data_IF_929478597358
#
_entry.id   IF_929478597358
#
_cell.length_a   1.000
_cell.length_b   1.000
_cell.length_c   1.000
_cell.angle_alpha   90.00
_cell.angle_beta   90.00
_cell.angle_gamma   90.00
#
_symmetry.space_group_name_H-M   'P 1'
#
loop_
_entity.id
_entity.type
_entity.pdbx_description
1 polymer ?
#
# COMPACT_ATOMS: atom_id res chain seq x y z
N UNK A 1 3.62 -59.78 -7.72
CA UNK A 1 2.78 -58.72 -7.90
C UNK A 1 3.58 -57.65 -6.96
N UNK A 2 4.49 -57.07 -7.06
CA UNK A 2 5.07 -55.96 -5.94
C UNK A 2 3.80 -55.11 -5.72
N UNK A 3 3.32 -54.66 -4.25
CA UNK A 3 2.27 -53.83 -4.62
C UNK A 3 3.04 -52.27 -4.13
N UNK A 4 2.49 -51.20 -5.73
CA UNK A 4 3.27 -50.09 -5.47
C UNK A 4 2.89 -49.77 -4.04
N UNK A 5 4.19 -48.60 -3.66
CA UNK A 5 3.71 -47.75 -2.73
C UNK A 5 2.65 -47.14 -2.03
N UNK A 6 2.14 -46.62 -1.00
CA UNK A 6 0.71 -45.88 -1.02
C UNK A 6 1.37 -44.64 -1.28
N UNK A 7 0.75 -43.96 -2.31
CA UNK A 7 0.56 -42.27 -2.51
C UNK A 7 0.28 -41.40 -1.24
N UNK A 8 1.11 -40.80 -0.68
CA UNK A 8 0.35 -39.40 -0.13
C UNK A 8 0.13 -38.35 -0.38
N UNK A 9 -0.69 -37.35 0.13
CA UNK A 9 -0.25 -36.18 -0.44
C UNK A 9 0.70 -35.45 -0.39
N UNK A 10 1.87 -35.78 0.18
CA UNK A 10 2.99 -35.20 0.47
C UNK A 10 3.82 -35.52 -0.46
N UNK A 11 3.84 -36.75 -1.12
CA UNK A 11 4.52 -37.52 -2.67
C UNK A 11 3.67 -36.42 -3.21
N UNK A 12 2.50 -36.19 -3.47
CA UNK A 12 2.01 -34.54 -4.51
C UNK A 12 2.26 -33.28 -4.11
N UNK A 13 3.15 -32.86 -2.80
CA UNK A 13 4.08 -32.06 -3.36
C UNK A 13 3.28 -31.29 -2.00
N UNK A 14 2.23 -31.46 -1.25
CA UNK A 14 1.49 -30.69 0.09
C UNK A 14 1.76 -31.20 0.98
N UNK A 15 2.23 -30.63 2.24
CA UNK A 15 2.60 -30.74 3.49
C UNK A 15 1.40 -30.29 4.81
N UNK A 16 0.90 -31.28 5.07
CA UNK A 16 -0.22 -30.51 6.05
C UNK A 16 0.46 -30.13 7.20
N UNK A 17 1.69 -31.17 7.49
CA UNK A 17 2.19 -30.71 8.80
C UNK A 17 3.03 -29.49 8.94
N UNK A 18 3.40 -28.96 8.20
CA UNK A 18 3.90 -27.92 7.59
C UNK A 18 3.21 -26.46 7.73
N UNK A 19 1.42 -26.68 7.15
CA UNK A 19 0.59 -25.86 6.62
C UNK A 19 0.47 -25.64 8.73
N UNK A 20 -0.08 -26.86 9.49
CA UNK A 20 -0.35 -26.73 10.88
C UNK A 20 1.23 -25.45 11.69
N UNK A 21 2.08 -26.25 11.07
CA UNK A 21 3.52 -25.75 11.99
C UNK A 21 3.15 -23.96 11.77
N UNK A 22 2.91 -23.26 10.58
CA UNK A 22 2.89 -22.31 10.18
C UNK A 22 1.99 -20.99 10.97
N UNK A 23 0.63 -22.07 11.44
CA UNK A 23 -0.96 -21.46 12.27
C UNK A 23 -0.12 -21.23 13.35
N UNK A 24 0.47 -22.42 14.33
CA UNK A 24 0.63 -22.29 15.13
C UNK A 24 1.72 -21.28 15.79
N UNK A 25 2.74 -20.93 15.00
CA UNK A 25 3.69 -19.67 14.88
C UNK A 25 3.02 -18.23 14.67
N UNK A 26 2.02 -18.09 13.91
CA UNK A 26 1.39 -17.00 13.49
C UNK A 26 0.49 -16.43 14.51
N UNK A 27 -0.10 -17.47 15.45
CA UNK A 27 -1.20 -17.64 16.35
C UNK A 27 -0.71 -16.13 17.79
N UNK A 28 0.32 -15.80 18.11
CA UNK A 28 1.08 -14.69 18.79
C UNK A 28 0.93 -12.76 17.60
N UNK A 29 0.69 -13.28 16.15
CA UNK A 29 0.93 -12.28 15.78
C UNK A 29 -0.58 -11.88 15.51
N UNK A 30 -1.65 -12.46 14.99
CA UNK A 30 -2.66 -11.89 15.21
C UNK A 30 -3.57 -11.76 16.26
N UNK A 31 -3.03 -12.15 17.70
CA UNK A 31 -3.77 -11.83 18.84
C UNK A 31 -2.82 -10.31 19.05
N UNK A 32 -1.81 -9.97 19.07
CA UNK A 32 -1.32 -8.51 18.88
C UNK A 32 -1.78 -7.55 17.97
N UNK A 33 -2.80 -7.67 17.17
CA UNK A 33 -3.19 -6.80 16.43
C UNK A 33 -4.68 -6.74 16.72
N UNK A 34 -5.46 -7.67 17.83
CA UNK A 34 -6.55 -7.98 18.20
C UNK A 34 -7.04 -6.68 18.33
N UNK A 35 -8.36 -6.32 18.04
CA UNK A 35 -9.45 -5.06 18.12
C UNK A 35 -10.43 -5.81 19.22
N UNK A 36 -11.17 -5.07 20.31
CA UNK A 36 -12.47 -5.26 20.58
C UNK A 36 -13.85 -5.93 20.44
N UNK A 37 -13.59 -5.57 18.55
CA UNK A 37 -14.51 -5.71 18.09
C UNK A 37 -14.67 -7.20 17.43
N UNK A 38 -13.38 -7.74 17.31
CA UNK A 38 -13.33 -9.35 16.92
C UNK A 38 -13.59 -10.27 17.87
N UNK A 39 -14.74 -11.16 17.14
CA UNK A 39 -15.03 -12.13 18.48
C UNK A 39 -14.11 -13.56 17.83
N UNK A 40 -13.52 -14.05 18.69
CA UNK A 40 -12.84 -15.32 18.66
C UNK A 40 -11.59 -14.80 18.28
N UNK A 41 -10.53 -16.06 17.66
CA UNK A 41 -9.46 -16.51 16.70
C UNK A 41 -9.29 -17.28 15.28
N UNK A 42 -7.70 -17.39 15.25
CA UNK A 42 -7.51 -17.75 14.14
C UNK A 42 -7.85 -19.60 14.10
N UNK A 43 -8.55 -20.18 13.12
CA UNK A 43 -8.71 -21.48 13.40
C UNK A 43 -10.45 -21.59 12.85
N UNK A 44 -11.36 -20.35 12.94
CA UNK A 44 -12.37 -21.22 12.25
C UNK A 44 -12.90 -20.88 11.29
N UNK A 45 -14.03 -21.42 10.28
CA UNK A 45 -13.87 -21.27 9.00
C UNK A 45 -14.19 -19.83 8.85
N UNK A 46 -14.70 -19.07 9.87
CA UNK A 46 -14.79 -17.60 9.45
C UNK A 46 -14.44 -16.67 10.74
N UNK A 47 -13.89 -15.47 10.03
CA UNK A 47 -13.78 -14.65 11.37
C UNK A 47 -15.35 -13.50 11.71
N UNK A 48 -15.41 -12.87 12.72
CA UNK A 48 -16.72 -12.76 13.31
C UNK A 48 -16.06 -11.27 13.74
N UNK A 49 -17.09 -10.24 13.20
CA UNK A 49 -16.11 -8.86 13.63
C UNK A 49 -17.90 -8.04 14.17
N UNK A 50 -17.81 -7.46 14.87
CA UNK A 50 -19.20 -6.24 15.94
C UNK A 50 -19.19 -5.01 14.95
N UNK A 51 -19.72 -4.23 14.50
CA UNK A 51 -19.69 -2.84 13.89
C UNK A 51 -19.13 -1.77 15.58
N UNK A 52 -18.22 -1.39 14.97
CA UNK A 52 -18.31 -0.22 16.18
C UNK A 52 -19.25 0.42 16.80
N UNK A 53 -19.44 0.57 18.20
CA UNK A 53 -20.41 1.34 18.46
C UNK A 53 -20.20 2.65 18.03
N UNK A 54 -21.08 3.55 17.94
CA UNK A 54 -21.08 5.06 17.85
C UNK A 54 -21.93 5.43 16.35
N UNK A 55 -21.30 4.73 15.28
CA UNK A 55 -22.14 4.79 13.75
C UNK A 55 -23.41 4.98 13.94
N UNK A 56 -24.19 6.14 13.05
CA UNK A 56 -25.42 5.80 13.26
C UNK A 56 -26.17 5.28 11.90
N UNK A 57 -25.35 5.30 10.48
CA UNK A 57 -25.50 4.61 9.49
C UNK A 57 -24.33 4.42 8.89
N UNK A 58 -23.41 3.08 9.70
CA UNK A 58 -22.57 2.62 9.44
C UNK A 58 -22.36 2.03 8.04
N UNK A 59 -21.19 2.56 7.18
CA UNK A 59 -21.31 1.94 5.49
C UNK A 59 -19.78 0.96 5.80
N UNK A 60 -19.95 -0.14 5.52
CA UNK A 60 -18.63 -0.94 5.07
C UNK A 60 -17.81 -0.77 3.97
N UNK A 61 -16.57 -0.59 3.50
CA UNK A 61 -15.74 -0.27 2.67
C UNK A 61 -15.02 -1.12 3.04
N UNK A 62 -14.64 -1.91 1.40
CA UNK A 62 -13.89 -3.28 1.81
C UNK A 62 -12.92 -2.79 0.47
N UNK A 63 -11.71 -3.67 0.14
CA UNK A 63 -10.89 -3.44 -0.93
C UNK A 63 -9.80 -4.61 -0.43
N UNK A 64 -9.16 -5.00 -1.94
CA UNK A 64 -8.53 -6.09 -1.90
C UNK A 64 -7.12 -5.89 -2.81
N UNK A 65 -6.00 -6.12 -2.78
CA UNK A 65 -5.04 -5.73 -3.44
C UNK A 65 -3.54 -6.97 -2.99
N UNK A 66 -2.59 -6.60 -3.81
CA UNK A 66 -1.46 -7.84 -3.89
C UNK A 66 -0.15 -6.57 -3.53
N UNK A 67 1.01 -7.39 -3.48
CA UNK A 67 2.13 -6.73 -3.47
C UNK A 67 2.92 -6.75 -5.26
N UNK A 68 2.52 -7.49 -5.64
CA UNK A 68 3.16 -7.46 -7.06
C UNK A 68 4.57 -7.63 -7.40
N UNK A 69 5.28 -7.58 -8.48
CA UNK A 69 6.48 -8.21 -8.59
C UNK A 69 7.43 -7.52 -7.96
N UNK A 70 7.40 -6.42 -7.06
CA UNK A 70 8.26 -6.35 -5.82
C UNK A 70 8.46 -7.76 -5.06
N UNK A 71 7.81 -8.63 -5.08
CA UNK A 71 7.69 -9.84 -4.33
C UNK A 71 9.27 -10.62 -5.31
N UNK A 72 9.52 -10.70 -6.35
CA UNK A 72 10.69 -11.27 -7.24
C UNK A 72 11.78 -10.43 -6.71
N UNK A 73 11.83 -9.37 -6.20
CA UNK A 73 12.65 -8.48 -5.94
C UNK A 73 13.00 -9.00 -4.83
N UNK A 74 12.33 -9.57 -3.49
CA UNK A 74 12.59 -9.97 -2.12
C UNK A 74 13.11 -11.39 -2.79
N UNK A 75 12.40 -12.26 -3.22
CA UNK A 75 12.62 -13.67 -3.63
C UNK A 75 14.35 -13.77 -3.62
N UNK A 76 14.56 -13.03 -4.85
CA UNK A 76 16.14 -12.68 -5.22
C UNK A 76 17.12 -12.26 -4.22
N UNK A 77 16.62 -11.23 -3.32
CA UNK A 77 17.46 -11.07 -2.56
C UNK A 77 17.16 -11.66 -0.79
N UNK A 78 16.46 -12.63 -1.13
CA UNK A 78 15.91 -13.21 0.43
C UNK A 78 15.35 -11.94 1.50
N UNK A 79 14.55 -11.09 1.32
CA UNK A 79 14.65 -10.29 1.53
C UNK A 79 13.00 -10.07 1.87
N UNK A 80 12.58 -10.61 3.23
CA UNK A 80 10.28 -11.07 3.43
C UNK A 80 9.90 -10.25 4.55
N UNK A 81 10.77 -9.63 5.32
CA UNK A 81 10.15 -9.15 5.92
C UNK A 81 9.38 -8.27 6.23
N UNK A 82 10.04 -7.03 4.91
CA UNK A 82 8.65 -5.86 4.99
C UNK A 82 7.53 -5.79 3.79
N UNK A 83 7.46 -7.01 3.30
CA UNK A 83 6.70 -7.21 2.56
C UNK A 83 5.08 -7.55 2.90
N UNK A 84 5.04 -8.05 3.98
CA UNK A 84 3.52 -8.08 4.82
C UNK A 84 3.01 -6.69 4.87
N UNK A 85 3.61 -5.53 5.73
CA UNK A 85 3.64 -4.22 5.60
C UNK A 85 2.87 -3.91 4.43
N UNK A 86 3.70 -4.24 3.17
CA UNK A 86 3.53 -3.96 1.65
C UNK A 86 2.21 -4.19 1.14
N UNK A 87 1.64 -5.41 1.69
CA UNK A 87 0.53 -5.65 1.61
C UNK A 87 -0.77 -5.18 2.35
N UNK A 88 -0.70 -4.99 3.71
CA UNK A 88 -1.58 -4.26 4.26
C UNK A 88 -1.12 -2.65 4.01
N UNK A 89 -0.60 -2.24 3.55
CA UNK A 89 -0.32 -1.13 2.77
C UNK A 89 -1.39 -0.33 1.71
N UNK A 90 -1.17 -1.31 1.00
CA UNK A 90 -2.30 -1.20 -0.38
C UNK A 90 -3.11 -1.38 -0.01
N UNK A 91 -4.04 -2.10 0.83
CA UNK A 91 -5.04 -2.25 1.19
C UNK A 91 -6.08 -1.30 2.19
N UNK A 92 -5.10 -1.11 3.02
CA UNK A 92 -5.78 0.22 4.45
C UNK A 92 -5.80 1.52 3.51
N UNK A 93 -4.86 1.87 3.19
CA UNK A 93 -4.87 3.07 2.56
C UNK A 93 -5.58 2.75 1.73
N UNK A 94 -6.32 2.79 0.67
CA UNK A 94 -7.45 2.11 -0.51
C UNK A 94 -8.36 2.84 0.61
N UNK A 95 -8.60 2.06 1.26
CA UNK A 95 -9.95 2.60 2.45
C UNK A 95 -9.79 3.69 3.20
N UNK A 96 -8.62 3.80 4.00
CA UNK A 96 -8.91 5.76 4.39
C UNK A 96 -9.36 6.33 3.59
N UNK A 97 -8.43 6.45 2.25
CA UNK A 97 -9.30 7.64 0.87
C UNK A 97 -10.92 8.37 1.02
N UNK A 98 -11.32 6.84 1.65
CA UNK A 98 -12.98 7.18 2.14
C UNK A 98 -13.52 7.52 2.78
N UNK A 99 -12.89 8.12 3.78
CA UNK A 99 -12.37 8.02 5.52
C UNK A 99 -13.15 7.83 6.16
N UNK A 100 -12.80 5.89 5.59
CA UNK A 100 -12.76 4.39 6.32
C UNK A 100 -11.95 3.87 7.40
N UNK A 101 -12.43 3.65 8.64
CA UNK A 101 -11.33 3.05 9.89
C UNK A 101 -11.37 1.82 9.33
N UNK A 102 -10.19 1.50 8.97
CA UNK A 102 -10.06 -0.27 9.08
C UNK A 102 -10.54 -0.91 10.27
N UNK A 103 -11.50 -2.07 9.73
CA UNK A 103 -11.32 -3.20 11.10
C UNK A 103 -10.76 -4.30 11.20
N UNK A 104 -10.95 -5.08 10.11
CA UNK A 104 -9.95 -6.30 10.24
C UNK A 104 -9.34 -6.31 8.64
N UNK A 105 -8.20 -7.52 8.72
CA UNK A 105 -7.49 -7.90 7.47
C UNK A 105 -7.54 -9.38 7.60
N UNK A 106 -7.29 -9.93 6.40
CA UNK A 106 -7.33 -11.16 5.78
C UNK A 106 -6.08 -11.54 4.92
N UNK A 107 -5.28 -12.29 4.49
CA UNK A 107 -4.42 -12.75 3.50
C UNK A 107 -4.78 -13.81 2.92
N UNK A 108 -3.97 -13.56 1.84
CA UNK A 108 -3.83 -15.27 1.08
C UNK A 108 -2.29 -15.12 0.71
N UNK A 109 -2.01 -16.09 1.26
CA UNK A 109 -0.18 -16.81 0.85
C UNK A 109 -0.36 -17.88 -0.42
N UNK A 110 -0.18 -17.90 -1.74
CA UNK A 110 0.07 -19.21 -2.44
C UNK A 110 1.34 -19.16 -2.87
N UNK A 111 1.92 -20.27 -2.72
CA UNK A 111 3.12 -20.77 -3.30
C UNK A 111 3.10 -22.52 -3.85
N UNK A 112 4.49 -22.70 -4.38
CA UNK A 112 4.64 -23.85 -5.15
C UNK A 112 5.26 -25.02 -3.97
N UNK A 113 5.92 -24.19 -2.73
CA UNK A 113 6.42 -25.41 -1.84
C UNK A 113 6.59 -24.51 -0.34
N UNK A 114 5.62 -24.61 0.96
CA UNK A 114 5.67 -23.83 2.05
C UNK A 114 7.10 -23.82 2.22
N UNK A 115 7.98 -22.57 2.78
CA UNK A 115 8.71 -22.40 3.63
C UNK A 115 8.06 -21.96 4.70
N UNK A 116 8.12 -22.47 5.65
CA UNK A 116 7.87 -22.27 6.90
C UNK A 116 8.41 -20.81 7.69
N UNK A 117 9.46 -20.88 7.59
CA UNK A 117 10.21 -19.72 8.56
C UNK A 117 9.81 -18.03 6.88
N UNK A 118 10.01 -18.19 6.01
CA UNK A 118 9.54 -17.15 5.09
C UNK A 118 8.00 -16.83 5.06
N UNK A 119 6.89 -17.87 5.22
CA UNK A 119 5.99 -17.65 5.67
C UNK A 119 5.54 -16.60 6.85
N UNK A 120 6.21 -17.35 7.98
CA UNK A 120 5.92 -16.57 8.83
C UNK A 120 6.81 -15.36 9.69
N UNK A 121 7.70 -15.23 8.34
CA UNK A 121 8.32 -14.01 8.06
C UNK A 121 7.02 -12.52 7.74
N UNK A 122 6.70 -13.13 6.52
CA UNK A 122 5.84 -12.37 5.60
C UNK A 122 4.67 -12.17 6.79
N UNK A 123 3.97 -13.40 7.14
CA UNK A 123 3.09 -13.05 8.47
C UNK A 123 3.38 -11.79 9.29
N UNK A 124 4.58 -12.27 10.19
CA UNK A 124 4.83 -11.36 11.22
C UNK A 124 4.76 -9.57 10.40
N UNK A 125 5.25 -9.35 9.36
CA UNK A 125 5.57 -8.60 8.67
C UNK A 125 3.53 -7.68 8.29
N UNK A 126 2.97 -8.26 7.80
CA UNK A 126 1.48 -8.38 7.75
C UNK A 126 1.02 -7.74 9.04
N UNK A 127 1.27 -8.40 10.44
CA UNK A 127 0.93 -8.02 11.95
C UNK A 127 1.22 -6.87 11.94
N UNK A 128 2.70 -5.92 11.39
CA UNK A 128 3.29 -5.48 12.04
C UNK A 128 2.31 -3.82 10.92
N UNK A 129 1.98 -4.44 10.08
CA UNK A 129 1.01 -4.07 8.98
C UNK A 129 -0.24 -3.39 9.93
N UNK A 130 -0.92 -4.27 10.08
CA UNK A 130 -2.13 -4.24 10.99
C UNK A 130 -1.89 -3.43 11.85
N UNK A 131 -1.19 -3.62 12.87
CA UNK A 131 -0.54 -2.77 13.87
C UNK A 131 -0.63 -1.45 13.70
N UNK A 132 0.26 -0.60 12.87
CA UNK A 132 0.16 0.89 11.96
C UNK A 132 -1.26 1.39 11.78
N UNK A 133 -1.80 0.44 11.04
CA UNK A 133 -3.08 0.55 10.94
C UNK A 133 -4.37 0.44 11.99
N UNK A 134 -3.96 -0.05 12.86
CA UNK A 134 -5.11 -0.11 13.75
C UNK A 134 -6.16 -1.16 13.87
N UNK A 135 -5.84 -2.29 12.55
CA UNK A 135 -6.63 -3.15 12.45
C UNK A 135 -6.12 -4.45 12.58
N UNK A 136 -7.14 -5.90 12.98
CA UNK A 136 -7.03 -6.56 13.33
C UNK A 136 -6.23 -7.63 11.80
N UNK A 137 -5.45 -8.65 12.27
CA UNK A 137 -5.43 -9.86 11.95
C UNK A 137 -5.96 -10.88 12.09
N UNK A 138 -7.26 -11.24 11.25
CA UNK A 138 -8.19 -11.96 11.75
C UNK A 138 -8.20 -12.95 11.19
N UNK A 139 -7.61 -13.57 9.99
CA UNK A 139 -7.32 -14.76 9.55
C UNK A 139 -6.81 -14.40 8.30
N UNK A 140 -6.85 -15.70 7.26
CA UNK A 140 -6.23 -15.79 5.78
C UNK A 140 -6.25 -17.63 5.36
N UNK A 141 -5.37 -17.62 4.71
CA UNK A 141 -4.93 -18.97 3.64
C UNK A 141 -3.95 -18.93 3.29
N UNK A 142 -3.15 -20.29 3.44
CA UNK A 142 -2.00 -20.83 3.22
C UNK A 142 -2.04 -22.06 2.03
N UNK A 143 -2.27 -21.57 1.10
CA UNK A 143 -2.06 -22.63 -0.24
C UNK A 143 -0.43 -23.07 -1.02
N UNK A 144 -0.44 -24.65 -0.70
CA UNK A 144 0.77 -25.25 -1.55
C UNK A 144 -0.07 -25.62 -2.81
N UNK A 145 0.89 -25.26 -3.73
CA UNK A 145 -0.12 -24.99 -5.16
C UNK A 145 1.36 -25.67 -6.25
N UNK A 146 1.72 -26.93 -6.06
CA UNK A 146 2.83 -27.43 -6.68
C UNK A 146 2.40 -27.04 -7.71
N UNK A 147 3.40 -26.84 -8.91
CA UNK A 147 3.26 -26.85 -10.70
C UNK A 147 1.95 -25.45 -10.90
N UNK A 148 1.98 -24.78 -10.19
CA UNK A 148 1.29 -23.03 -10.13
C UNK A 148 2.35 -22.17 -10.37
N UNK A 149 3.49 -22.52 -8.81
CA UNK A 149 4.45 -21.84 -8.48
C UNK A 149 5.14 -22.70 -8.67
N UNK A 150 6.48 -21.82 -9.00
CA UNK A 150 8.08 -22.28 -9.25
C UNK A 150 8.74 -22.51 -8.09
N UNK A 151 9.24 -23.57 -7.38
CA UNK A 151 9.72 -24.24 -6.13
C UNK A 151 9.08 -22.78 -5.03
N UNK A 152 10.14 -22.27 -4.13
CA UNK A 152 9.49 -21.77 -2.68
C UNK A 152 8.83 -20.22 -3.35
N UNK A 153 8.44 -20.03 -4.71
CA UNK A 153 7.88 -18.87 -5.35
C UNK A 153 6.51 -18.88 -4.39
N UNK A 154 6.59 -17.37 -4.17
CA UNK A 154 4.83 -16.99 -3.40
C UNK A 154 4.29 -15.87 -3.88
N UNK A 155 2.67 -15.37 -4.13
CA UNK A 155 1.94 -14.67 -4.18
C UNK A 155 1.03 -14.31 -3.08
N UNK A 156 0.55 -13.14 -3.11
CA UNK A 156 0.38 -12.60 -1.88
C UNK A 156 -0.83 -11.75 -2.12
N UNK A 157 -2.28 -11.83 -1.59
CA UNK A 157 -3.38 -11.20 -1.83
C UNK A 157 -4.00 -10.88 -0.67
N UNK A 158 -4.29 -9.43 -0.24
CA UNK A 158 -4.74 -8.88 1.12
C UNK A 158 -6.07 -8.42 0.80
N UNK A 159 -7.17 -8.32 1.62
CA UNK A 159 -8.61 -8.49 2.01
C UNK A 159 -8.57 -7.31 3.28
N UNK A 160 -9.00 -6.17 3.14
CA UNK A 160 -9.56 -5.31 4.36
C UNK A 160 -10.65 -4.68 4.09
N UNK A 161 -11.76 -5.13 5.28
CA UNK A 161 -12.88 -4.21 5.79
C UNK A 161 -12.84 -3.34 6.83
N UNK A 162 -13.12 -1.88 6.19
CA UNK A 162 -13.49 -0.97 7.42
C UNK A 162 -14.77 -0.14 7.41
N UNK A 163 -14.92 0.62 8.29
CA UNK A 163 -16.76 1.66 8.10
C UNK A 163 -16.20 2.79 8.55
N UNK A 164 -17.09 3.21 7.90
CA UNK A 164 -17.72 4.74 7.65
C UNK A 164 -18.89 5.14 7.97
N UNK A 165 -18.95 6.48 8.93
CA UNK A 165 -20.43 6.84 9.09
C UNK A 165 -20.79 7.73 7.23
N UNK A 166 -22.10 7.42 6.91
CA UNK A 166 -22.45 7.58 5.56
C UNK A 166 -22.68 9.09 5.13
N UNK A 167 -22.87 9.63 6.39
CA UNK A 167 -22.48 10.91 6.16
C UNK A 167 -21.52 11.54 5.91
N UNK A 168 -20.43 11.00 6.41
CA UNK A 168 -18.67 11.41 6.51
C UNK A 168 -17.93 10.68 5.46
N UNK A 169 -18.55 10.01 4.46
CA UNK A 169 -17.73 9.65 3.23
C UNK A 169 -17.59 10.19 2.58
N UNK A 170 -16.25 10.47 2.32
CA UNK A 170 -14.97 11.32 1.76
C UNK A 170 -14.82 11.33 0.44
N UNK A 171 -15.92 11.41 -0.74
CA UNK A 171 -16.11 10.96 -2.11
C UNK A 171 -15.21 11.92 -3.21
N UNK A 172 -14.84 13.19 -2.92
CA UNK A 172 -14.54 14.41 -3.87
C UNK A 172 -15.57 15.26 -4.42
N UNK A 173 -16.72 15.25 -3.63
CA UNK A 173 -18.09 15.68 -4.42
C UNK A 173 -18.03 16.75 -3.74
N UNK A 174 -17.03 17.75 -2.53
CA UNK A 174 -16.93 18.59 -2.40
C UNK A 174 -16.14 19.68 -2.80
N UNK A 175 -15.17 19.10 -3.74
CA UNK A 175 -13.78 19.46 -4.06
C UNK A 175 -14.32 20.58 -4.91
N UNK A 176 -13.46 21.85 -4.81
CA UNK A 176 -13.86 23.12 -5.81
C UNK A 176 -12.79 23.88 -5.94
N UNK A 177 -12.84 24.99 -7.20
CA UNK A 177 -11.86 25.86 -8.04
C UNK A 177 -11.18 26.50 -6.22
N UNK A 178 -9.79 26.71 -6.71
CA UNK A 178 -9.32 27.03 -5.69
C UNK A 178 -8.55 26.11 -4.33
N UNK A 179 -9.36 24.87 -4.75
CA UNK A 179 -8.83 24.38 -3.38
C UNK A 179 -7.32 23.90 -3.88
N UNK A 180 -6.51 23.75 -2.02
CA UNK A 180 -5.27 23.20 -1.98
C UNK A 180 -5.10 21.80 -2.61
N UNK A 181 -4.26 21.12 -3.04
CA UNK A 181 -3.33 19.85 -2.65
C UNK A 181 -2.24 19.86 -1.66
N UNK A 182 -2.06 18.92 -0.61
CA UNK A 182 -1.35 18.69 0.22
C UNK A 182 -0.54 17.29 0.02
N UNK A 183 0.69 17.03 0.13
CA UNK A 183 1.11 15.79 -0.25
C UNK A 183 1.70 15.46 0.93
N UNK A 184 1.80 13.89 1.19
CA UNK A 184 2.72 13.33 2.09
C UNK A 184 3.32 12.64 1.30
N UNK A 185 5.09 12.28 1.86
CA UNK A 185 5.99 11.44 1.36
C UNK A 185 5.80 10.23 1.37
N UNK A 186 6.46 9.53 0.39
CA UNK A 186 6.49 8.17 0.38
C UNK A 186 7.50 7.43 1.20
N UNK A 187 8.04 6.19 0.93
CA UNK A 187 9.23 5.63 1.57
C UNK A 187 10.22 5.55 0.65
N UNK A 188 9.92 5.41 -0.76
CA UNK A 188 10.45 4.44 -1.94
C UNK A 188 9.40 4.19 -2.60
N UNK A 189 8.99 3.67 -3.48
CA UNK A 189 8.40 3.17 -4.95
C UNK A 189 7.31 2.38 -4.40
N UNK A 190 6.86 2.67 -2.85
CA UNK A 190 6.44 1.72 -1.87
C UNK A 190 5.92 -0.04 -2.88
N UNK A 191 4.63 -0.41 -3.36
CA UNK A 191 4.73 -1.50 -4.22
C UNK A 191 4.18 -1.75 -5.55
N UNK A 192 4.65 -0.52 -6.12
CA UNK A 192 4.59 -0.19 -7.62
C UNK A 192 5.42 0.28 -8.58
N UNK A 193 5.20 -0.17 -9.77
CA UNK A 193 6.48 0.20 -10.95
C UNK A 193 6.99 -0.66 -11.12
N UNK A 194 7.49 -2.06 -10.37
CA UNK A 194 8.35 -2.98 -9.99
C UNK A 194 8.61 -3.64 -11.28
N UNK A 195 7.49 -3.58 -12.46
CA UNK A 195 7.98 -4.39 -13.69
C UNK A 195 8.97 -3.72 -14.31
N UNK A 196 8.52 -2.32 -14.30
CA UNK A 196 9.51 -1.24 -14.90
C UNK A 196 11.02 -1.24 -13.87
N UNK A 197 11.50 -0.92 -12.54
CA UNK A 197 12.34 -1.20 -11.83
C UNK A 197 13.50 -2.16 -12.28
N UNK A 198 13.08 -3.61 -12.44
CA UNK A 198 12.94 -4.90 -12.49
C UNK A 198 14.19 -4.44 -14.08
N UNK A 199 13.23 -4.27 -14.69
CA UNK A 199 13.98 -4.00 -16.25
C UNK A 199 14.95 -2.93 -16.17
N UNK A 200 14.63 -2.22 -15.72
CA UNK A 200 15.89 -1.15 -15.24
C UNK A 200 17.28 -1.44 -14.38
N UNK A 201 16.65 -2.30 -14.09
CA UNK A 201 18.01 -3.22 -12.67
C UNK A 201 18.62 -4.12 -13.79
N UNK A 202 17.99 -5.01 -14.23
CA UNK A 202 18.53 -5.63 -15.65
C UNK A 202 19.24 -5.45 -16.55
N UNK A 203 18.17 -4.14 -17.38
CA UNK A 203 19.40 -3.30 -18.25
C UNK A 203 21.10 -2.94 -17.80
N UNK A 204 20.53 -2.04 -16.47
CA UNK A 204 21.77 -1.61 -16.37
C UNK A 204 22.79 -2.23 -15.57
N UNK A 205 22.70 -3.27 -15.71
CA UNK A 205 23.31 -4.49 -15.32
C UNK A 205 24.41 -4.27 -13.71
N UNK A 206 23.57 -3.33 -12.43
CA UNK A 206 24.10 -2.81 -11.40
C UNK A 206 23.95 -4.14 -10.25
N UNK A 207 24.56 -4.14 -9.23
CA UNK A 207 24.19 -4.87 -7.90
C UNK A 207 24.06 -3.77 -7.40
N UNK A 208 22.69 -3.90 -7.26
CA UNK A 208 22.08 -3.44 -6.14
C UNK A 208 22.09 -3.43 -4.72
N UNK A 209 22.90 -4.71 -4.35
CA UNK A 209 22.81 -4.37 -2.78
C UNK A 209 24.76 -3.67 -2.17
N UNK A 210 25.41 -3.46 -3.65
CA UNK A 210 26.87 -2.82 -3.44
C UNK A 210 26.52 -1.11 -3.99
N UNK A 211 25.58 -0.89 -5.18
CA UNK A 211 25.28 0.44 -5.39
C UNK A 211 24.89 1.37 -4.41
N UNK A 212 25.24 2.65 -3.72
CA UNK A 212 24.98 3.14 -2.42
C UNK A 212 24.33 4.50 -3.27
N UNK A 213 23.29 5.00 -2.37
CA UNK A 213 22.57 6.63 -2.90
C UNK A 213 22.72 7.58 -1.64
N UNK A 214 23.01 8.10 -1.28
CA UNK A 214 23.19 9.06 -0.28
C UNK A 214 23.73 7.88 1.19
N UNK A 215 24.56 6.79 1.11
CA UNK A 215 25.35 6.04 1.86
C UNK A 215 24.27 4.81 2.60
N UNK A 216 22.52 5.15 1.36
CA UNK A 216 22.26 4.03 1.87
C UNK A 216 22.01 3.11 0.59
N UNK A 217 22.14 1.20 0.50
CA UNK A 217 22.30 0.18 -0.32
C UNK A 217 20.89 0.38 -1.01
N UNK A 218 21.21 0.68 -2.19
CA UNK A 218 20.03 0.77 -3.39
C UNK A 218 18.68 -0.59 -3.18
N UNK A 219 19.45 -1.26 -2.79
CA UNK A 219 18.51 -2.52 -2.24
C UNK A 219 17.55 -1.97 -1.34
N UNK A 220 17.84 -1.70 -0.15
CA UNK A 220 17.05 -1.05 0.91
C UNK A 220 16.19 -0.03 0.59
N UNK A 221 16.69 1.02 -0.38
CA UNK A 221 15.77 1.88 -0.77
C UNK A 221 14.42 1.49 -1.37
N UNK A 222 14.93 0.33 -2.72
CA UNK A 222 14.09 -0.07 -2.94
C UNK A 222 12.63 -1.12 -2.76
N UNK A 223 13.17 -1.86 -1.71
CA UNK A 223 12.45 -2.47 -0.65
C UNK A 223 11.87 -2.22 0.39
N UNK A 224 12.66 -0.40 0.25
CA UNK A 224 11.70 0.45 1.82
C UNK A 224 10.19 -0.24 2.14
N UNK A 225 9.33 -0.57 3.16
CA UNK A 225 8.19 -0.75 3.16
C UNK A 225 7.29 0.25 2.86
N UNK A 226 6.09 0.04 2.41
CA UNK A 226 4.75 1.12 1.58
C UNK A 226 4.38 1.74 3.06
N UNK A 227 4.23 2.86 2.77
CA UNK A 227 3.75 3.87 4.18
C UNK A 227 2.36 3.76 4.29
N UNK A 228 2.20 3.09 5.72
CA UNK A 228 0.46 3.42 6.19
C UNK A 228 -0.05 4.87 6.82
N UNK A 229 -0.91 5.48 6.18
CA UNK A 229 -0.89 6.85 6.30
C UNK A 229 -2.95 6.91 7.27
N UNK A 230 -2.79 5.75 7.70
CA UNK A 230 -4.43 5.73 8.34
C UNK A 230 -4.91 5.99 9.35
N UNK A 231 -3.72 5.99 10.18
CA UNK A 231 -3.64 7.17 11.64
C UNK A 231 -3.98 8.28 11.77
N UNK A 232 -2.81 8.90 11.11
CA UNK A 232 -2.56 10.45 11.07
C UNK A 232 -3.62 10.64 10.00
N UNK A 233 -4.09 10.60 9.09
CA UNK A 233 -5.25 10.50 8.56
C UNK A 233 -7.14 10.76 9.05
N UNK A 234 -6.81 9.47 9.84
CA UNK A 234 -8.01 9.72 10.70
C UNK A 234 -8.53 10.46 11.49
N UNK A 235 -7.38 10.71 12.16
CA UNK A 235 -7.13 12.16 13.30
C UNK A 235 -7.24 13.19 11.83
N UNK A 236 -6.59 13.50 11.10
CA UNK A 236 -6.92 14.66 10.83
C UNK A 236 -8.24 15.27 10.12
N UNK A 237 -8.76 13.90 9.30
CA UNK A 237 -10.21 13.90 9.63
C UNK A 237 -11.28 14.45 10.67
N UNK A 238 -11.31 13.18 11.84
CA UNK A 238 -11.65 13.52 12.52
C UNK A 238 -12.07 14.98 13.89
N UNK A 239 -10.53 15.22 13.47
CA UNK A 239 -10.31 16.49 14.62
C UNK A 239 -10.17 17.59 13.45
N UNK A 240 -10.45 18.10 12.13
CA UNK A 240 -10.50 19.22 11.70
C UNK A 240 -11.63 18.94 10.55
N UNK A 241 -12.22 18.05 10.01
CA UNK A 241 -13.35 18.04 9.31
C UNK A 241 -12.88 18.67 7.59
N UNK A 242 -11.45 19.10 7.27
CA UNK A 242 -11.08 20.21 6.42
C UNK A 242 -11.03 18.86 4.94
N UNK A 243 -10.99 17.77 5.28
CA UNK A 243 -10.31 16.77 3.82
C UNK A 243 -11.96 16.49 2.92
N UNK A 244 -11.39 16.91 1.57
CA UNK A 244 -12.45 17.00 0.98
C UNK A 244 -12.53 15.69 -0.42
N UNK A 245 -11.21 15.42 -0.30
CA UNK A 245 -10.55 14.34 -1.13
C UNK A 245 -9.22 13.87 -0.75
N UNK A 246 -8.72 12.51 -0.86
CA UNK A 246 -7.67 11.73 -0.53
C UNK A 246 -7.40 11.29 -1.57
N UNK A 247 -6.19 10.79 -2.28
CA UNK A 247 -5.82 9.69 -3.62
C UNK A 247 -4.50 9.05 -2.61
N UNK A 248 -3.91 7.82 -2.82
CA UNK A 248 -3.02 7.48 -2.55
C UNK A 248 -2.40 6.82 -3.93
N UNK A 249 -1.18 7.20 -3.98
CA UNK A 249 -0.62 7.51 -5.52
C UNK A 249 0.12 5.85 -5.44
N UNK A 250 -0.53 5.17 -6.64
CA UNK A 250 -0.07 4.06 -6.66
C UNK A 250 0.20 3.54 -8.01
N UNK A 251 0.09 2.54 -8.78
CA UNK A 251 0.35 2.01 -9.93
C UNK A 251 -0.59 3.05 -11.07
N UNK A 252 -0.15 4.14 -11.83
CA UNK A 252 -0.40 5.07 -12.79
C UNK A 252 -0.08 6.64 -12.17
N UNK A 253 1.00 6.35 -10.99
CA UNK A 253 1.09 7.98 -10.51
C UNK A 253 0.20 8.84 -10.05
N UNK A 254 0.94 9.88 -9.98
CA UNK A 254 0.11 11.36 -10.15
C UNK A 254 -1.29 11.25 -11.09
N UNK A 255 -1.02 11.46 -12.70
CA UNK A 255 -1.55 11.15 -13.49
C UNK A 255 -2.79 10.58 -13.20
N UNK A 256 -3.13 9.28 -12.90
CA UNK A 256 -3.97 8.39 -13.10
C UNK A 256 -4.63 8.41 -11.42
N UNK A 257 -3.91 8.82 -10.68
CA UNK A 257 -4.91 8.64 -8.86
C UNK A 257 -5.06 9.58 -8.46
N UNK A 258 -4.86 11.15 -9.02
CA UNK A 258 -6.09 12.15 -8.51
C UNK A 258 -7.22 12.04 -9.23
N UNK A 259 -6.80 12.30 -10.76
CA UNK A 259 -8.26 12.22 -10.98
C UNK A 259 -9.33 11.44 -10.53
N UNK A 260 -9.36 10.20 -9.66
CA UNK A 260 -10.07 9.53 -9.70
C UNK A 260 -11.15 9.65 -8.48
N UNK A 261 -10.14 10.98 -7.48
CA UNK A 261 -11.04 11.48 -6.39
C UNK A 261 -11.82 13.31 -6.67
N UNK A 262 -11.74 13.26 -8.14
CA UNK A 262 -12.16 14.89 -8.51
C UNK A 262 -13.14 14.42 -8.92
N UNK A 263 -14.65 15.76 -8.73
CA UNK A 263 -15.75 16.06 -9.50
C UNK A 263 -15.16 16.04 -11.02
N UNK A 264 -16.35 16.11 -11.98
CA UNK A 264 -16.07 16.21 -13.53
C UNK A 264 -15.70 17.89 -13.71
N UNK A 265 -15.26 18.13 -14.28
CA UNK A 265 -14.88 19.76 -14.65
C UNK A 265 -13.79 20.58 -13.52
N UNK A 266 -13.01 19.05 -12.76
CA UNK A 266 -12.21 19.61 -11.80
C UNK A 266 -10.48 19.52 -13.03
N UNK A 267 -9.38 20.02 -12.68
CA UNK A 267 -8.45 19.56 -12.93
C UNK A 267 -7.33 20.00 -11.54
N UNK A 268 -6.53 19.37 -11.50
CA UNK A 268 -5.20 18.97 -10.69
C UNK A 268 -3.57 20.10 -11.53
N UNK A 269 -3.64 21.25 -10.81
CA UNK A 269 -2.59 21.68 -11.12
C UNK A 269 -1.41 21.30 -10.12
N UNK A 270 -0.54 20.62 -10.62
CA UNK A 270 0.53 19.78 -9.26
C UNK A 270 2.04 20.57 -10.17
N UNK A 271 2.63 21.38 -9.17
CA UNK A 271 3.99 21.51 -8.96
C UNK A 271 5.54 21.03 -8.68
N UNK A 272 5.77 20.04 -9.87
CA UNK A 272 7.02 19.28 -9.50
C UNK A 272 8.51 20.23 -8.89
N UNK A 273 8.47 20.83 -9.28
CA UNK A 273 9.78 21.28 -8.36
C UNK A 273 9.37 21.83 -6.80
N UNK A 274 7.76 21.39 -6.39
CA UNK A 274 7.75 21.73 -5.06
C UNK A 274 8.39 20.83 -3.53
N UNK A 275 8.97 19.55 -4.08
CA UNK A 275 9.44 18.81 -3.29
C UNK A 275 10.92 18.66 -4.08
N UNK A 276 11.87 17.92 -3.08
CA UNK A 276 12.91 16.86 -3.80
C UNK A 276 12.33 15.82 -4.06
N UNK A 277 12.87 14.87 -4.92
CA UNK A 277 12.25 13.98 -5.65
C UNK A 277 13.48 13.18 -4.98
N UNK A 278 12.94 11.74 -4.25
CA UNK A 278 14.23 10.61 -3.58
C UNK A 278 15.22 10.07 -4.79
N UNK A 279 16.41 9.70 -4.41
CA UNK A 279 17.48 9.52 -4.91
C UNK A 279 17.41 8.65 -5.94
N UNK A 280 16.14 7.27 -5.03
CA UNK A 280 15.94 6.10 -5.67
C UNK A 280 15.37 6.46 -7.50
N UNK A 281 14.38 7.21 -7.41
CA UNK A 281 13.82 7.75 -8.80
C UNK A 281 14.77 8.47 -9.51
N UNK A 282 15.78 9.67 -9.15
CA UNK A 282 16.60 9.81 -10.04
C UNK A 282 18.26 8.95 -10.64
N UNK A 283 18.01 7.94 -9.81
CA UNK A 283 18.62 6.38 -10.05
C UNK A 283 18.21 5.42 -11.40
N UNK A 284 16.94 5.53 -10.81
CA UNK A 284 15.88 4.45 -11.68
C UNK A 284 16.18 5.66 -13.60
N UNK A 285 15.74 6.78 -13.11
CA UNK A 285 15.20 7.63 -14.68
C UNK A 285 16.61 7.59 -15.20
N UNK A 286 17.76 7.73 -14.85
CA UNK A 286 19.45 8.07 -15.41
C UNK A 286 19.67 6.76 -16.04
N UNK A 287 19.73 5.49 -15.33
CA UNK A 287 19.88 4.55 -15.64
C UNK A 287 19.39 3.81 -16.07
N UNK A 288 17.49 4.03 -16.39
CA UNK A 288 16.73 3.60 -17.67
C UNK A 288 16.33 4.36 -18.58
N UNK A 289 16.87 5.29 -18.85
CA UNK A 289 16.57 6.19 -19.63
C UNK A 289 14.96 6.69 -19.48
N UNK A 290 14.10 7.31 -18.67
CA UNK A 290 13.03 7.06 -18.59
C UNK A 290 12.76 8.55 -18.74
N UNK A 291 11.69 8.43 -19.53
CA UNK A 291 11.17 10.09 -20.13
C UNK A 291 10.25 11.04 -18.20
N UNK A 292 10.46 11.83 -18.19
CA UNK A 292 9.95 12.63 -16.93
C UNK A 292 8.48 12.50 -16.61
N UNK A 293 7.77 12.28 -18.12
CA UNK A 293 6.52 12.77 -17.77
C UNK A 293 5.76 10.46 -17.31
N UNK A 294 6.49 9.83 -18.25
CA UNK A 294 6.60 8.28 -18.06
C UNK A 294 7.26 7.77 -16.26
N UNK A 295 8.33 8.54 -15.69
CA UNK A 295 8.52 8.53 -14.24
C UNK A 295 7.09 8.87 -13.38
N UNK A 296 6.22 9.77 -13.96
CA UNK A 296 5.44 10.37 -13.29
C UNK A 296 3.98 9.51 -13.14
N UNK A 297 4.24 9.19 -14.17
CA UNK A 297 2.80 8.30 -14.67
C UNK A 297 2.72 6.54 -13.97
N UNK A 298 4.38 6.21 -13.60
CA UNK A 298 4.32 4.63 -13.78
C UNK A 298 5.00 4.89 -11.92
N UNK A 299 5.43 5.68 -11.57
CA UNK A 299 5.76 5.50 -9.95
C UNK A 299 5.42 7.24 -9.22
N UNK A 300 5.25 7.07 -8.07
CA UNK A 300 5.05 7.92 -7.28
C UNK A 300 5.81 9.18 -7.04
N UNK A 301 7.38 8.69 -7.75
CA UNK A 301 8.13 9.99 -7.43
C UNK A 301 8.54 10.98 -5.62
N UNK A 302 8.08 9.81 -5.05
CA UNK A 302 8.12 10.72 -3.45
C UNK A 302 6.99 10.81 -2.82
N UNK A 303 5.96 11.16 -3.44
CA UNK A 303 4.43 11.03 -3.07
C UNK A 303 3.53 9.76 -2.91
N UNK A 304 3.63 9.98 -1.62
CA UNK A 304 2.64 9.18 -1.47
C UNK A 304 1.60 8.92 -1.33
N UNK A 305 0.68 10.44 -0.90
CA UNK A 305 -0.88 10.51 -0.78
C UNK A 305 -0.75 12.06 -1.21
N UNK A 306 -2.05 12.41 -1.56
CA UNK A 306 -2.95 13.80 -1.99
C UNK A 306 -3.85 13.80 -1.50
N UNK A 307 -3.87 15.16 -0.38
CA UNK A 307 -4.88 15.56 0.26
C UNK A 307 -5.56 16.77 -0.43
N UNK A 308 -6.99 17.09 -0.35
CA UNK A 308 -7.42 18.23 -1.40
C UNK A 308 -8.28 18.96 0.12
N UNK A 309 -7.98 19.89 0.44
CA UNK A 309 -8.49 20.77 1.27
C UNK A 309 -8.76 22.37 1.22
N UNK A 310 -9.75 23.00 1.10
CA UNK A 310 -9.90 24.57 1.20
C UNK A 310 -8.87 25.44 1.66
N UNK A 311 -8.81 26.54 0.85
CA UNK A 311 -7.23 26.80 0.79
C UNK A 311 -7.21 27.57 2.29
N UNK A 312 -8.15 28.17 3.08
CA UNK A 312 -8.35 28.84 3.93
C UNK A 312 -8.07 27.38 5.26
N UNK A 313 -8.20 26.02 5.28
CA UNK A 313 -7.56 24.90 5.70
C UNK A 313 -6.28 24.89 5.94
N UNK A 314 -5.77 25.33 4.81
CA UNK A 314 -4.42 24.63 4.75
C UNK A 314 -3.33 24.70 5.57
N UNK A 315 -2.95 25.85 6.47
CA UNK A 315 -2.29 26.15 7.83
C UNK A 315 -2.79 25.53 9.17
N UNK A 316 -3.43 24.96 9.11
CA UNK A 316 -4.45 24.20 9.80
C UNK A 316 -4.08 22.43 9.76
N UNK A 317 -4.14 22.30 8.37
CA UNK A 317 -3.96 20.72 7.73
C UNK A 317 -2.71 20.53 8.22
N UNK A 318 -1.72 21.69 7.68
CA UNK A 318 -0.05 21.43 7.67
C UNK A 318 0.37 21.16 8.84
N UNK A 319 -0.26 22.05 10.10
CA UNK A 319 0.45 22.10 11.50
C UNK A 319 -0.17 20.47 11.85
N UNK A 320 -1.24 19.76 11.78
CA UNK A 320 -2.10 18.99 12.60
C UNK A 320 -1.07 17.65 11.91
N UNK A 321 -1.07 17.25 10.71
CA UNK A 321 0.08 16.41 10.27
C UNK A 321 1.15 16.52 10.74
N UNK A 322 2.01 17.84 10.89
CA UNK A 322 2.99 17.72 11.70
C UNK A 322 3.12 17.00 12.65
N UNK A 323 2.07 17.92 13.97
CA UNK A 323 1.92 17.33 15.37
C UNK A 323 1.83 15.87 14.81
N UNK A 324 1.34 15.18 14.41
CA UNK A 324 1.37 13.72 13.66
C UNK A 324 2.36 12.85 13.29
N UNK A 325 3.79 13.54 13.22
CA UNK A 325 4.93 13.05 12.53
C UNK A 325 5.31 12.88 11.25
N UNK A 326 3.57 13.87 10.91
CA UNK A 326 3.83 13.66 9.05
C UNK A 326 5.00 14.82 8.01
N UNK A 327 5.32 14.94 7.15
CA UNK A 327 5.95 15.96 6.88
C UNK A 327 5.21 16.35 5.61
N UNK A 328 4.15 16.88 5.43
CA UNK A 328 3.15 17.46 4.99
C UNK A 328 3.85 19.02 4.00
N UNK A 329 3.73 19.50 2.55
CA UNK A 329 3.72 20.52 2.19
C UNK A 329 2.63 20.03 0.96
N UNK A 330 2.14 21.69 0.28
CA UNK A 330 1.40 22.38 -0.78
C UNK A 330 2.11 21.37 -1.96
N UNK A 331 1.41 20.69 -2.60
CA UNK A 331 2.08 19.97 -3.60
C UNK A 331 1.42 21.15 -5.42
N UNK A 332 0.16 21.88 -4.76
CA UNK A 332 -0.68 22.25 -6.29
C UNK A 332 -1.89 22.76 -5.81
N UNK A 333 -2.49 23.06 -6.91
CA UNK A 333 -4.30 23.44 -6.64
C UNK A 333 -5.26 22.57 -7.46
N UNK A 334 -6.40 23.18 -7.19
CA UNK A 334 -7.56 22.88 -8.67
C UNK A 334 -7.95 23.91 -8.83
N UNK A 335 -8.13 23.55 -10.23
CA UNK A 335 -8.90 24.86 -11.33
C UNK A 335 -9.74 24.13 -11.84
N UNK A 336 -10.95 25.97 -11.46
CA UNK A 336 -12.03 25.03 -12.83
C UNK A 336 -11.39 24.58 -14.48
N UNK A 337 -11.88 23.50 -14.87
CA UNK A 337 -11.48 23.20 -16.59
C UNK A 337 -12.13 22.26 -17.14
N UNK A 338 -14.23 22.97 -17.19
CA UNK A 338 -14.69 22.07 -17.95
C UNK A 338 -14.31 21.76 -19.04
N UNK A 339 -14.53 20.64 -19.24
CA UNK A 339 -13.71 19.59 -21.11
C UNK A 339 -12.04 20.03 -21.20
N UNK A 340 -11.48 20.17 -19.77
CA UNK A 340 -10.04 20.06 -20.34
C UNK A 340 -9.58 18.53 -20.70
N UNK A 341 -8.64 18.08 -21.41
CA UNK A 341 -7.96 16.82 -22.07
C UNK A 341 -7.76 16.16 -20.71
N UNK A 342 -6.86 17.03 -20.05
CA UNK A 342 -5.72 16.00 -19.38
C UNK A 342 -6.70 16.68 -17.69
N UNK A 343 -7.11 15.75 -16.70
CA UNK A 343 -7.31 16.06 -15.39
C UNK A 343 -6.33 16.29 -14.57
N UNK A 344 -4.82 16.18 -14.63
CA UNK A 344 -3.66 16.70 -13.98
C UNK A 344 -2.30 17.47 -14.89
N UNK A 345 -2.35 18.35 -14.47
CA UNK A 345 -1.09 18.75 -15.18
C UNK A 345 -0.09 19.07 -14.15
N UNK A 346 1.20 19.21 -14.96
CA UNK A 346 2.58 18.83 -14.10
C UNK A 346 3.40 19.90 -14.61
N UNK A 347 3.44 20.37 -13.70
CA UNK A 347 4.13 22.04 -14.42
C UNK A 347 5.33 22.14 -13.96
N UNK A 348 6.55 22.49 -14.03
CA UNK A 348 7.95 22.53 -13.78
C UNK A 348 8.96 21.39 -13.43
N UNK A 349 8.41 20.86 -14.35
CA UNK A 349 8.81 19.22 -14.75
C UNK A 349 10.72 19.25 -14.80
N UNK A 350 11.62 18.74 -14.01
CA UNK A 350 12.35 18.66 -14.79
C UNK A 350 13.13 18.29 -16.27
N UNK A 351 13.85 19.37 -16.53
CA UNK A 351 14.41 18.84 -18.44
C UNK A 351 15.58 18.45 -17.98
N UNK A 352 15.35 17.16 -18.99
CA UNK A 352 16.73 16.59 -19.74
C UNK A 352 17.90 16.91 -20.60
#
# INVERSE_FOLDING_TARGET
>A
MSKQPSISYKDAGVDIDAGEALVERIKGVAKRTARPEVMGGLGGFGALCEIPAGYKQPVLVSGTDGVGTKLRLALNLNKHDSIGQDLVAMCVNDLVVCGAEPLFFLDYYATGKLNVDVAATVVTGIGVGCELAGCSLVGGETAEMPGMYEGEDYDLAGFCVGVVEKSEIIDGSKVADGDALIALPSSGPHSNGYSLIRKIIDVSGADIETVQLNGTPLSDLLMAPTRIYVKPLLALIKDTGAVKAMAHITGGGLLDNIPRVLPEGAQAVVDAASWNRPAVFDWLQEQGNVDEHEMHRVLNCGVGMVICVAQDQVETVLAHLRASGEQPWVIGQINAAAGAAERVVLNNLKQH
#
